data_IF_859796562656
#
_entry.id   IF_859796562656
#
_cell.length_a   1.000
_cell.length_b   1.000
_cell.length_c   1.000
_cell.angle_alpha   90.00
_cell.angle_beta   90.00
_cell.angle_gamma   90.00
#
_symmetry.space_group_name_H-M   'P 1'
#
loop_
_entity.id
_entity.type
_entity.pdbx_description
1 polymer ?
#
# COMPACT_ATOMS: atom_id res chain seq x y z
N UNK A 1 27.42 -39.09 10.73
CA UNK A 1 27.37 -39.46 9.53
C UNK A 1 26.14 -39.76 8.69
N UNK A 2 25.07 -40.10 9.55
CA UNK A 2 24.09 -40.46 8.76
C UNK A 2 22.72 -38.69 8.85
N UNK A 3 23.43 -37.77 9.49
CA UNK A 3 22.99 -36.70 9.20
C UNK A 3 23.29 -35.85 7.98
N UNK A 4 24.60 -36.02 7.57
CA UNK A 4 25.20 -35.43 6.26
C UNK A 4 24.69 -36.73 5.10
N UNK A 5 24.16 -37.74 5.51
CA UNK A 5 23.62 -38.49 4.39
C UNK A 5 21.90 -38.06 4.20
N UNK A 6 21.12 -37.85 5.03
CA UNK A 6 20.14 -37.04 4.76
C UNK A 6 19.60 -36.31 4.38
N UNK A 7 20.39 -34.92 4.86
CA UNK A 7 20.73 -33.78 4.20
C UNK A 7 20.88 -33.93 2.61
N UNK A 8 21.78 -34.45 2.17
CA UNK A 8 22.46 -34.66 0.92
C UNK A 8 21.27 -35.60 0.05
N UNK A 9 20.42 -36.51 0.61
CA UNK A 9 19.47 -37.22 -0.42
C UNK A 9 17.93 -36.03 -0.58
N UNK A 10 17.94 -35.11 0.87
CA UNK A 10 16.92 -34.02 0.49
C UNK A 10 16.89 -32.99 -0.63
N UNK A 11 18.74 -32.72 -0.91
CA UNK A 11 18.85 -31.68 -1.62
C UNK A 11 18.90 -31.97 -2.64
N UNK A 12 19.18 -33.75 -3.35
CA UNK A 12 19.15 -33.89 -4.81
C UNK A 12 17.31 -34.46 -4.89
N UNK A 13 16.55 -34.27 -3.77
CA UNK A 13 15.14 -34.83 -4.16
C UNK A 13 14.33 -33.48 -4.25
N UNK A 14 14.90 -32.10 -3.97
CA UNK A 14 14.72 -30.89 -3.84
C UNK A 14 15.27 -30.55 -5.16
N UNK A 15 15.99 -30.66 -5.84
CA UNK A 15 16.82 -30.53 -7.27
C UNK A 15 16.15 -31.36 -8.28
N UNK A 16 15.76 -32.43 -8.21
CA UNK A 16 14.84 -33.26 -8.32
C UNK A 16 13.31 -33.17 -8.78
N UNK A 17 12.97 -32.60 -7.75
CA UNK A 17 11.30 -31.88 -7.69
C UNK A 17 11.06 -30.52 -8.84
N UNK A 18 12.59 -29.67 -8.15
CA UNK A 18 11.96 -28.32 -8.83
C UNK A 18 12.77 -28.39 -10.81
N UNK A 19 13.61 -29.35 -10.98
CA UNK A 19 14.22 -29.31 -12.32
C UNK A 19 13.05 -29.92 -13.74
N UNK A 20 12.68 -28.36 -14.43
CA UNK A 20 11.66 -28.89 -15.37
C UNK A 20 12.47 -29.79 -16.74
N UNK A 21 13.70 -30.04 -16.58
CA UNK A 21 14.26 -31.21 -17.67
C UNK A 21 13.85 -32.82 -16.94
N UNK A 22 13.74 -33.06 -15.51
CA UNK A 22 13.11 -34.26 -14.91
C UNK A 22 11.64 -35.16 -15.02
N UNK A 23 12.13 -36.29 -15.71
CA UNK A 23 10.84 -36.98 -15.98
C UNK A 23 9.71 -36.95 -15.20
N UNK A 24 8.39 -36.57 -15.05
CA UNK A 24 7.05 -36.84 -14.53
C UNK A 24 6.87 -37.49 -13.35
N UNK A 25 8.05 -38.64 -13.61
CA UNK A 25 7.69 -40.50 -13.16
C UNK A 25 8.70 -39.64 -11.59
N UNK A 26 10.08 -38.95 -12.25
CA UNK A 26 11.33 -38.54 -10.82
C UNK A 26 10.51 -37.56 -10.35
N UNK A 27 10.19 -36.84 -10.55
CA UNK A 27 9.79 -35.47 -9.74
C UNK A 27 8.32 -36.36 -8.79
N UNK A 28 7.04 -37.07 -9.27
CA UNK A 28 6.69 -37.70 -8.04
C UNK A 28 7.42 -38.34 -7.34
N UNK A 29 7.97 -39.25 -7.79
CA UNK A 29 8.79 -39.51 -6.78
C UNK A 29 9.77 -39.14 -5.48
N UNK A 30 10.58 -38.04 -5.94
CA UNK A 30 11.27 -36.81 -5.83
C UNK A 30 10.01 -36.26 -4.48
N UNK A 31 8.87 -35.83 -5.29
CA UNK A 31 7.79 -35.18 -4.33
C UNK A 31 7.01 -36.10 -3.08
N UNK A 32 6.89 -37.59 -3.10
CA UNK A 32 6.65 -38.13 -2.60
C UNK A 32 7.40 -38.17 -1.58
N UNK A 33 8.46 -39.02 -1.41
CA UNK A 33 10.36 -38.52 -0.49
C UNK A 33 9.87 -36.96 0.27
N UNK A 34 10.05 -36.07 -0.56
CA UNK A 34 9.65 -34.54 0.40
C UNK A 34 8.97 -34.64 1.30
N UNK A 35 7.27 -35.36 0.66
CA UNK A 35 6.26 -35.68 1.59
C UNK A 35 6.53 -36.54 3.13
N UNK A 36 6.95 -37.39 2.61
CA UNK A 36 7.31 -38.01 3.91
C UNK A 36 8.58 -37.48 4.87
N UNK A 37 9.57 -36.88 4.24
CA UNK A 37 10.38 -36.15 5.06
C UNK A 37 9.56 -35.06 6.37
N UNK A 38 8.85 -34.54 5.31
CA UNK A 38 7.29 -33.57 6.20
C UNK A 38 7.07 -34.24 7.08
N UNK A 39 6.64 -35.36 6.90
CA UNK A 39 5.65 -36.17 7.90
C UNK A 39 6.14 -36.95 9.00
N UNK A 40 7.81 -37.14 8.65
CA UNK A 40 8.38 -37.35 9.37
C UNK A 40 9.06 -36.51 10.93
N UNK A 41 9.95 -37.14 11.47
CA UNK A 41 10.15 -36.90 12.47
C UNK A 41 11.00 -35.15 12.73
N UNK A 42 10.37 -34.21 13.63
CA UNK A 42 10.41 -33.14 13.43
C UNK A 42 12.11 -32.39 13.86
N UNK A 43 12.49 -32.91 14.76
CA UNK A 43 14.05 -32.45 14.98
C UNK A 43 15.14 -32.52 13.90
N UNK A 44 14.28 -34.38 12.98
CA UNK A 44 14.88 -34.53 12.08
C UNK A 44 14.92 -33.28 10.42
N UNK A 45 13.58 -32.85 10.36
CA UNK A 45 13.34 -32.01 9.43
C UNK A 45 13.89 -30.53 10.00
N UNK A 46 13.68 -30.14 10.97
CA UNK A 46 14.16 -28.81 11.43
C UNK A 46 16.01 -28.84 11.21
N UNK A 47 16.66 -29.98 11.52
CA UNK A 47 17.48 -29.76 11.29
C UNK A 47 18.31 -29.70 10.03
N UNK A 48 17.97 -30.60 9.35
CA UNK A 48 18.15 -31.34 7.80
C UNK A 48 17.53 -29.51 7.08
N UNK A 49 16.64 -29.28 7.21
CA UNK A 49 16.28 -27.81 6.96
C UNK A 49 16.88 -26.41 7.12
N UNK A 50 17.48 -26.70 8.56
CA UNK A 50 18.67 -25.22 8.66
C UNK A 50 19.56 -25.45 8.09
N UNK A 51 20.54 -26.41 7.61
CA UNK A 51 21.85 -26.82 7.33
C UNK A 51 21.06 -26.65 5.46
N UNK A 52 20.25 -26.54 4.87
CA UNK A 52 19.78 -26.68 3.45
C UNK A 52 19.60 -25.19 3.51
N UNK A 53 19.44 -24.47 4.11
CA UNK A 53 19.01 -22.53 3.97
C UNK A 53 20.51 -21.54 4.08
N UNK A 54 21.67 -22.43 4.65
CA UNK A 54 22.94 -22.22 4.93
C UNK A 54 23.49 -21.91 3.07
N UNK A 55 24.30 -20.82 2.62
CA UNK A 55 25.16 -20.57 1.92
C UNK A 55 25.68 -21.49 1.06
N UNK A 56 25.85 -22.69 1.65
CA UNK A 56 26.73 -23.79 1.07
C UNK A 56 25.78 -24.17 -0.40
N UNK A 57 24.33 -23.86 -0.18
CA UNK A 57 23.90 -24.21 -1.29
C UNK A 57 23.51 -23.66 -2.25
N UNK A 58 22.82 -24.37 -3.37
CA UNK A 58 22.05 -23.33 -4.27
C UNK A 58 20.82 -22.31 -3.87
N UNK A 59 20.84 -21.35 -4.90
CA UNK A 59 19.15 -20.39 -4.18
C UNK A 59 17.73 -21.54 -4.39
N UNK A 60 17.85 -22.51 -4.96
CA UNK A 60 16.07 -23.21 -5.49
C UNK A 60 16.66 -24.54 -3.94
N UNK A 61 17.83 -24.86 -3.56
CA UNK A 61 17.41 -25.74 -2.55
C UNK A 61 17.42 -24.92 -1.26
N UNK A 62 17.75 -23.93 -0.92
CA UNK A 62 17.56 -22.67 -0.07
C UNK A 62 16.24 -22.20 0.00
N UNK A 63 15.56 -22.16 -1.16
CA UNK A 63 14.10 -21.38 -1.15
C UNK A 63 13.63 -22.50 -0.92
N UNK A 64 13.74 -24.20 -1.10
CA UNK A 64 12.70 -24.73 -0.44
C UNK A 64 12.67 -25.07 0.83
N UNK A 65 13.68 -25.26 1.23
CA UNK A 65 14.62 -25.80 2.39
C UNK A 65 13.66 -24.72 3.97
N UNK A 66 13.39 -23.23 2.97
CA UNK A 66 12.47 -22.15 3.51
C UNK A 66 11.43 -22.93 3.86
N UNK A 67 10.90 -23.22 3.00
CA UNK A 67 9.22 -23.84 2.59
C UNK A 67 9.14 -25.03 3.96
N UNK A 68 9.84 -25.65 3.47
CA UNK A 68 9.60 -27.22 4.84
C UNK A 68 9.97 -26.50 6.52
N UNK A 69 11.14 -25.18 6.75
CA UNK A 69 10.79 -24.37 7.58
C UNK A 69 9.41 -23.94 7.87
N UNK A 70 8.65 -23.35 7.20
CA UNK A 70 7.15 -22.63 7.43
C UNK A 70 6.79 -23.82 7.48
N UNK A 71 6.80 -25.32 6.94
CA UNK A 71 5.75 -26.28 6.96
C UNK A 71 5.99 -26.60 8.19
N UNK A 72 7.30 -26.56 8.95
CA UNK A 72 6.85 -26.90 10.41
C UNK A 72 6.51 -25.75 11.66
N UNK A 73 6.68 -24.73 11.13
CA UNK A 73 6.12 -23.56 11.93
C UNK A 73 4.44 -23.54 11.57
N UNK A 74 3.83 -23.90 10.65
CA UNK A 74 2.75 -23.69 10.28
C UNK A 74 1.73 -24.72 11.12
N UNK A 75 2.28 -25.85 10.63
CA UNK A 75 1.53 -27.05 11.08
C UNK A 75 1.58 -27.83 12.00
N UNK A 76 3.23 -28.14 12.26
CA UNK A 76 3.83 -28.74 13.68
C UNK A 76 4.61 -28.39 14.43
N UNK A 77 4.56 -26.93 14.68
CA UNK A 77 4.46 -26.20 15.57
C UNK A 77 4.66 -26.79 17.29
N UNK A 78 3.55 -27.04 17.89
CA UNK A 78 3.27 -27.76 18.37
C UNK A 78 3.68 -28.97 18.52
N UNK A 79 4.14 -29.55 18.07
CA UNK A 79 5.28 -31.04 18.68
C UNK A 79 6.33 -30.65 19.29
N UNK A 80 6.91 -29.15 19.20
CA UNK A 80 8.39 -28.59 19.60
C UNK A 80 7.94 -29.35 21.34
N UNK A 81 8.90 -29.55 21.67
CA UNK A 81 8.90 -28.20 23.21
C UNK A 81 9.54 -27.08 23.15
N UNK A 82 9.12 -26.82 24.49
CA UNK A 82 9.63 -24.78 25.12
C UNK A 82 10.83 -24.81 24.24
N UNK A 83 11.62 -25.50 24.87
CA UNK A 83 13.26 -25.46 24.90
C UNK A 83 13.69 -25.12 23.29
N UNK A 84 13.07 -26.69 22.71
CA UNK A 84 13.43 -26.46 21.16
C UNK A 84 12.85 -25.42 19.83
N UNK A 85 11.42 -24.92 20.37
CA UNK A 85 10.88 -24.01 20.03
C UNK A 85 11.91 -22.48 20.45
N UNK A 86 12.73 -22.16 21.78
CA UNK A 86 13.47 -20.98 21.81
C UNK A 86 14.45 -21.35 21.19
N UNK A 87 15.11 -22.65 21.00
CA UNK A 87 16.05 -22.99 19.89
C UNK A 87 16.23 -22.56 18.45
N UNK A 88 15.19 -23.01 18.35
CA UNK A 88 14.26 -22.86 16.66
C UNK A 88 14.54 -21.49 16.45
N UNK A 89 13.92 -20.76 17.36
CA UNK A 89 14.17 -18.87 17.39
C UNK A 89 15.14 -18.59 17.31
N UNK A 90 16.22 -19.15 18.20
CA UNK A 90 17.91 -17.94 18.24
C UNK A 90 18.20 -18.50 16.88
N UNK A 91 18.17 -19.65 16.25
CA UNK A 91 18.75 -19.97 15.09
C UNK A 91 18.37 -18.80 13.89
N UNK A 92 16.41 -18.97 13.66
CA UNK A 92 16.17 -18.30 12.55
C UNK A 92 16.82 -16.79 12.95
N UNK A 93 16.74 -16.13 14.51
CA UNK A 93 16.69 -14.92 14.59
C UNK A 93 18.45 -14.22 13.87
N UNK A 94 19.33 -15.69 14.23
CA UNK A 94 20.78 -15.49 13.70
C UNK A 94 21.11 -15.77 12.11
N UNK A 95 19.61 -16.24 11.05
CA UNK A 95 19.73 -16.05 9.88
C UNK A 95 19.39 -14.67 9.42
N UNK A 96 19.35 -14.23 10.17
CA UNK A 96 18.93 -12.08 9.75
C UNK A 96 19.96 -11.68 9.58
N UNK A 97 21.16 -12.34 10.42
CA UNK A 97 22.68 -11.77 10.16
C UNK A 97 23.08 -12.37 9.61
N UNK A 98 23.24 -13.58 9.14
CA UNK A 98 23.82 -14.02 8.15
C UNK A 98 22.98 -13.93 6.68
N UNK A 99 21.90 -13.75 6.39
CA UNK A 99 21.03 -12.97 5.53
C UNK A 99 21.53 -11.82 4.50
N UNK A 100 22.13 -10.91 5.74
CA UNK A 100 22.56 -9.44 5.36
C UNK A 100 23.53 -9.79 4.81
N UNK A 101 23.84 -10.03 3.43
CA UNK A 101 24.92 -9.70 2.77
C UNK A 101 24.34 -9.37 1.27
N UNK A 102 24.61 -8.53 0.77
CA UNK A 102 24.83 -7.64 -0.49
C UNK A 102 24.24 -8.51 -1.73
N UNK A 103 24.76 -9.87 -1.82
CA UNK A 103 24.92 -10.43 -3.13
C UNK A 103 23.74 -11.61 -2.77
N UNK A 104 23.27 -11.65 -1.79
CA UNK A 104 21.81 -12.55 -1.70
C UNK A 104 20.78 -11.93 -2.28
N UNK A 105 20.06 -13.31 -2.92
CA UNK A 105 18.82 -13.17 -3.17
C UNK A 105 17.55 -12.52 -2.78
N UNK A 106 16.84 -11.58 -3.49
CA UNK A 106 15.40 -10.67 -2.61
C UNK A 106 14.58 -11.86 -2.30
N UNK A 107 14.67 -12.75 -3.14
CA UNK A 107 13.63 -14.04 -2.49
C UNK A 107 14.37 -14.61 -0.90
N UNK A 108 15.37 -14.76 -0.90
CA UNK A 108 16.06 -15.74 0.35
C UNK A 108 15.43 -14.91 1.42
N UNK A 109 16.20 -13.76 1.74
CA UNK A 109 16.08 -12.31 2.43
C UNK A 109 14.60 -11.86 2.41
N UNK A 110 13.54 -11.99 1.94
CA UNK A 110 12.34 -12.46 2.03
C UNK A 110 11.62 -13.36 2.49
N UNK A 111 12.15 -14.52 2.00
CA UNK A 111 11.37 -16.22 3.14
C UNK A 111 11.79 -16.01 4.58
N UNK A 112 13.18 -15.42 5.03
CA UNK A 112 13.72 -15.46 6.24
C UNK A 112 12.85 -14.34 7.06
N UNK A 113 12.63 -13.22 6.50
CA UNK A 113 11.68 -12.63 7.42
C UNK A 113 10.27 -12.95 7.14
N UNK A 114 9.77 -13.95 6.26
CA UNK A 114 8.35 -14.60 6.86
C UNK A 114 8.58 -15.81 7.37
N UNK A 115 9.92 -16.15 7.51
CA UNK A 115 9.97 -17.33 8.73
C UNK A 115 9.91 -16.91 9.63
N UNK A 116 10.25 -15.72 10.33
CA UNK A 116 9.82 -14.99 11.56
C UNK A 116 8.92 -14.48 11.84
N UNK A 117 8.31 -13.75 10.97
CA UNK A 117 6.94 -13.18 11.11
C UNK A 117 6.10 -14.68 11.34
N UNK A 118 5.92 -15.55 10.70
CA UNK A 118 5.09 -16.48 11.02
C UNK A 118 5.75 -17.39 12.51
N UNK A 119 7.05 -17.27 12.66
CA UNK A 119 7.44 -17.90 14.10
C UNK A 119 6.64 -16.81 15.24
N UNK A 120 6.72 -15.59 15.09
CA UNK A 120 5.79 -14.64 15.55
C UNK A 120 4.40 -14.98 15.76
N UNK A 121 3.80 -15.12 14.47
CA UNK A 121 2.13 -15.74 14.76
C UNK A 121 1.48 -16.79 15.04
N UNK A 122 2.84 -17.79 15.28
CA UNK A 122 2.55 -18.93 16.21
C UNK A 122 3.09 -19.21 17.24
N UNK A 123 3.82 -18.34 18.08
CA UNK A 123 3.87 -18.47 19.99
C UNK A 123 3.03 -17.13 20.38
N UNK A 124 3.22 -16.24 19.49
CA UNK A 124 1.88 -14.90 19.87
C UNK A 124 2.49 -13.82 20.39
N UNK A 125 1.97 -12.77 20.95
CA UNK A 125 3.17 -11.44 21.46
C UNK A 125 3.97 -11.57 22.34
N UNK A 126 4.51 -12.20 22.81
CA UNK A 126 5.47 -12.48 24.19
C UNK A 126 6.97 -12.49 22.79
N UNK A 127 6.69 -13.55 22.41
CA UNK A 127 7.79 -13.32 21.47
C UNK A 127 8.03 -12.09 20.70
N UNK A 128 7.12 -11.28 19.91
CA UNK A 128 7.07 -10.52 19.42
C UNK A 128 8.09 -8.92 20.62
N UNK A 129 7.27 -8.89 21.85
CA UNK A 129 7.82 -8.09 22.57
C UNK A 129 9.39 -8.18 22.95
N UNK A 130 9.75 -9.91 23.04
CA UNK A 130 11.16 -9.93 23.41
C UNK A 130 12.19 -9.55 22.08
N UNK A 131 11.85 -9.94 20.99
CA UNK A 131 12.59 -9.82 19.29
C UNK A 131 12.38 -8.26 19.33
N UNK A 132 11.60 -7.32 19.43
CA UNK A 132 11.64 -5.88 18.71
C UNK A 132 12.93 -5.11 19.28
N UNK A 133 13.34 -5.39 20.46
CA UNK A 133 14.18 -4.40 20.98
C UNK A 133 15.20 -4.64 20.37
N UNK A 134 15.23 -6.24 19.61
CA UNK A 134 16.51 -6.74 19.33
C UNK A 134 16.62 -6.42 17.37
N UNK A 135 15.27 -6.55 16.80
CA UNK A 135 15.66 -5.92 15.59
C UNK A 135 15.47 -4.57 15.30
N UNK A 136 15.33 -3.56 16.13
CA UNK A 136 15.64 -2.39 16.38
C UNK A 136 17.09 -2.01 16.21
N UNK A 137 17.65 -2.59 16.92
CA UNK A 137 18.99 -2.75 17.50
C UNK A 137 19.61 -3.19 15.90
N UNK A 138 19.05 -4.17 15.71
CA UNK A 138 19.59 -4.97 14.18
C UNK A 138 19.33 -3.74 12.51
N UNK A 139 18.20 -3.20 12.63
CA UNK A 139 17.93 -2.41 11.52
C UNK A 139 19.07 -1.33 11.41
N UNK A 140 19.86 -0.60 12.68
CA UNK A 140 20.47 0.54 12.75
C UNK A 140 22.00 0.24 12.16
N UNK A 141 22.14 -1.08 12.36
CA UNK A 141 23.64 -1.63 11.59
C UNK A 141 24.11 -1.12 10.17
N UNK A 142 23.16 -1.29 9.56
CA UNK A 142 23.74 -1.51 7.95
C UNK A 142 22.07 -1.18 7.03
N UNK A 143 21.96 -0.57 5.88
CA UNK A 143 21.17 -0.54 5.10
C UNK A 143 20.27 -2.23 4.88
N UNK A 144 21.56 -3.45 4.71
CA UNK A 144 20.56 -4.57 4.49
C UNK A 144 19.97 -5.15 5.82
N UNK A 145 20.43 -4.97 7.00
CA UNK A 145 20.00 -5.04 7.94
C UNK A 145 18.70 -4.59 8.14
N UNK A 146 18.79 -3.32 7.62
CA UNK A 146 17.29 -2.49 7.71
C UNK A 146 16.39 -2.79 6.54
N UNK A 147 16.94 -3.37 5.87
CA UNK A 147 15.82 -4.13 4.73
C UNK A 147 15.22 -5.47 4.90
N UNK A 148 16.32 -5.92 5.78
CA UNK A 148 15.57 -7.35 6.16
C UNK A 148 14.59 -7.14 7.46
N UNK A 149 14.84 -6.22 8.18
CA UNK A 149 14.09 -5.79 9.51
C UNK A 149 12.75 -5.07 8.99
N UNK A 150 13.04 -4.10 8.07
CA UNK A 150 11.83 -3.84 7.02
C UNK A 150 10.86 -4.88 6.90
N UNK A 151 11.25 -5.68 5.98
CA UNK A 151 10.84 -6.64 5.44
C UNK A 151 9.53 -8.15 6.55
N UNK A 152 10.59 -7.90 7.86
CA UNK A 152 9.74 -8.66 8.51
C UNK A 152 8.34 -7.69 9.15
N UNK A 153 9.28 -6.43 9.40
CA UNK A 153 8.10 -5.41 9.74
C UNK A 153 6.77 -5.60 8.86
N UNK A 154 6.63 -5.68 7.43
CA UNK A 154 5.85 -6.16 6.57
C UNK A 154 5.16 -7.38 6.79
N UNK A 155 5.63 -8.47 6.91
CA UNK A 155 5.33 -9.83 6.68
C UNK A 155 4.12 -9.82 7.46
N UNK A 156 4.65 -8.93 9.33
CA UNK A 156 4.03 -9.57 10.07
C UNK A 156 2.46 -8.88 10.12
N UNK A 157 2.25 -8.19 9.69
CA UNK A 157 0.95 -7.64 9.58
C UNK A 157 0.46 -8.27 8.71
N UNK A 158 0.71 -8.15 7.26
CA UNK A 158 0.21 -8.86 6.14
C UNK A 158 -0.41 -10.37 6.68
N UNK A 159 0.31 -11.07 7.51
CA UNK A 159 0.16 -12.06 7.93
C UNK A 159 -1.15 -12.57 9.11
N UNK A 160 -1.02 -11.90 9.34
CA UNK A 160 -2.48 -11.19 10.35
C UNK A 160 -3.69 -10.78 9.80
N UNK A 161 -3.61 -9.49 9.20
CA UNK A 161 -4.59 -8.89 8.53
C UNK A 161 -5.32 -9.43 7.20
N UNK A 162 -4.47 -10.02 6.05
CA UNK A 162 -4.72 -10.53 4.76
C UNK A 162 -4.05 -11.81 4.35
N UNK A 163 -3.46 -12.63 5.28
CA UNK A 163 -3.46 -13.97 4.84
C UNK A 163 -3.76 -14.60 6.40
N UNK A 164 -5.21 -14.38 7.04
CA UNK A 164 -5.38 -14.78 7.89
C UNK A 164 -6.47 -16.02 7.75
N UNK A 165 -6.12 -16.31 6.82
CA UNK A 165 -8.07 -17.94 6.69
C UNK A 165 -7.82 -18.55 7.85
N UNK A 166 -6.42 -19.40 8.73
CA UNK A 166 -5.96 -20.46 9.18
C UNK A 166 -5.71 -19.71 10.62
N UNK A 167 -6.33 -18.40 10.66
CA UNK A 167 -6.23 -18.14 12.24
C UNK A 167 -7.31 -17.62 13.01
N UNK A 168 -7.03 -18.27 14.07
CA UNK A 168 -8.48 -17.76 14.75
C UNK A 168 -8.84 -16.95 15.38
N UNK A 169 -9.88 -16.04 15.47
CA UNK A 169 -10.64 -14.68 15.79
C UNK A 169 -10.09 -14.36 17.08
N UNK A 170 -9.68 -15.43 18.32
CA UNK A 170 -9.35 -14.93 19.41
C UNK A 170 -7.68 -14.82 19.22
N UNK A 171 -7.04 -15.38 18.69
CA UNK A 171 -5.47 -15.79 18.36
C UNK A 171 -5.35 -14.10 17.48
N UNK A 172 -5.80 -13.90 16.39
CA UNK A 172 -6.16 -12.72 15.35
C UNK A 172 -6.01 -11.51 16.45
N UNK A 173 -7.15 -11.53 17.10
CA UNK A 173 -7.23 -10.25 17.95
C UNK A 173 -6.38 -9.96 19.21
N UNK A 174 -5.78 -10.84 19.87
CA UNK A 174 -4.66 -10.72 20.71
C UNK A 174 -3.39 -10.14 20.08
N UNK A 175 -3.02 -10.67 18.92
CA UNK A 175 -1.88 -10.43 17.94
C UNK A 175 -1.88 -8.67 17.27
N UNK A 176 -3.15 -8.66 16.98
CA UNK A 176 -3.38 -7.24 16.40
C UNK A 176 -3.38 -6.46 17.82
N UNK A 177 -3.72 -6.86 18.91
CA UNK A 177 -3.66 -5.47 19.96
C UNK A 177 -2.02 -5.72 20.18
N UNK A 178 -1.25 -6.33 20.58
CA UNK A 178 -0.26 -6.63 20.61
C UNK A 178 0.95 -5.62 19.70
N UNK A 179 0.57 -6.35 18.28
CA UNK A 179 0.93 -4.89 17.32
C UNK A 179 0.56 -3.77 17.38
N UNK A 180 -0.59 -3.34 17.92
CA UNK A 180 -1.04 -1.63 18.12
C UNK A 180 -0.57 -1.05 19.44
N UNK A 181 -0.39 -1.79 20.35
CA UNK A 181 0.39 -1.55 21.46
C UNK A 181 2.46 -1.60 21.49
N UNK A 182 2.54 -1.83 19.61
CA UNK A 182 3.85 -1.64 19.65
C UNK A 182 4.30 -0.50 18.62
N UNK A 183 2.91 0.36 18.27
CA UNK A 183 3.03 1.25 17.04
C UNK A 183 4.05 2.47 18.22
N UNK A 184 3.66 2.93 18.83
CA UNK A 184 4.97 4.15 19.33
C UNK A 184 6.35 3.69 19.38
N UNK A 185 6.69 2.78 18.78
CA UNK A 185 7.44 2.32 19.10
C UNK A 185 7.89 1.83 17.50
N UNK A 186 7.27 0.89 16.90
CA UNK A 186 7.49 0.98 15.66
C UNK A 186 7.51 1.95 14.48
N UNK A 187 6.33 2.97 14.53
CA UNK A 187 6.41 4.02 13.61
C UNK A 187 7.48 5.21 13.47
N UNK A 188 7.81 5.51 14.61
CA UNK A 188 9.38 6.17 15.16
C UNK A 188 10.44 5.02 14.41
N UNK A 189 10.23 4.05 14.34
CA UNK A 189 11.80 2.97 13.99
C UNK A 189 11.52 3.45 12.14
N UNK A 190 10.11 3.30 11.80
CA UNK A 190 9.89 3.01 10.12
C UNK A 190 9.71 4.26 9.69
N UNK A 191 9.98 5.86 10.33
CA UNK A 191 9.67 7.10 9.90
C UNK A 191 11.62 7.32 10.01
N UNK A 192 12.52 6.60 11.07
CA UNK A 192 13.56 6.76 11.18
C UNK A 192 14.52 6.45 10.26
N UNK A 193 14.44 4.64 9.50
CA UNK A 193 14.77 4.49 9.06
C UNK A 193 14.59 5.26 7.25
N UNK A 194 13.36 5.75 7.16
CA UNK A 194 12.79 6.08 5.66
C UNK A 194 13.28 7.32 5.93
N UNK A 195 14.04 8.06 6.48
CA UNK A 195 14.41 9.54 6.96
C UNK A 195 16.32 9.29 6.01
N UNK A 196 16.87 7.92 7.39
CA UNK A 196 18.27 7.80 7.12
C UNK A 196 18.73 7.51 5.61
N UNK A 197 18.05 6.58 5.15
CA UNK A 197 18.25 5.83 4.33
C UNK A 197 17.82 6.39 2.59
N UNK A 198 16.86 7.55 3.08
CA UNK A 198 16.79 8.40 2.00
C UNK A 198 18.24 9.29 1.88
N UNK A 199 18.27 9.86 3.03
CA UNK A 199 18.99 10.83 2.55
C UNK A 199 20.56 10.08 2.70
N UNK A 200 20.91 8.91 3.00
CA UNK A 200 22.28 8.11 2.45
C UNK A 200 22.50 7.88 1.19
N UNK A 201 21.17 7.30 0.85
CA UNK A 201 20.60 6.83 -0.86
C UNK A 201 20.98 7.92 -1.73
N UNK A 202 20.65 9.34 -1.31
CA UNK A 202 20.77 11.26 -2.48
C UNK A 202 22.35 10.87 -2.36
N UNK A 203 22.76 11.15 -0.80
CA UNK A 203 24.40 11.12 -0.61
C UNK A 203 25.33 10.56 -1.29
N UNK A 204 25.12 8.86 -1.64
CA UNK A 204 25.86 8.45 -1.86
C UNK A 204 26.04 7.97 -3.62
N UNK A 205 24.50 8.24 -4.15
CA UNK A 205 24.58 8.39 -5.78
C UNK A 205 24.96 10.04 -5.67
N UNK A 206 24.97 10.94 -5.20
CA UNK A 206 26.18 12.18 -5.39
C UNK A 206 27.77 12.06 -5.18
N UNK A 207 27.76 10.91 -4.62
CA UNK A 207 29.18 10.32 -4.78
C UNK A 207 29.57 9.60 -5.55
N UNK A 208 28.58 8.86 -6.62
CA UNK A 208 28.67 8.07 -7.63
C UNK A 208 29.08 6.76 -6.96
N UNK A 209 28.57 6.61 -5.96
CA UNK A 209 28.60 5.26 -5.09
C UNK A 209 27.19 4.47 -5.46
N UNK A 210 27.30 4.19 -6.41
CA UNK A 210 25.85 3.18 -7.06
C UNK A 210 25.55 2.22 -6.40
N UNK A 211 26.62 1.04 -5.83
CA UNK A 211 25.93 0.34 -5.55
C UNK A 211 25.63 0.11 -3.76
N UNK A 212 26.34 0.89 -2.77
CA UNK A 212 25.64 1.63 -1.74
C UNK A 212 24.57 2.43 -2.07
N UNK A 213 24.38 3.06 -2.63
CA UNK A 213 23.62 4.13 -3.22
C UNK A 213 21.92 3.65 -3.41
N UNK A 214 22.21 1.79 -4.05
CA UNK A 214 21.26 0.95 -4.14
C UNK A 214 20.87 0.13 -3.07
N UNK A 215 21.21 -0.51 -2.40
CA UNK A 215 21.36 -0.93 -0.64
C UNK A 215 20.59 -0.45 -0.54
N UNK A 216 20.50 1.64 0.11
CA UNK A 216 19.95 2.31 0.80
C UNK A 216 18.55 2.81 -0.01
N UNK A 217 18.15 2.24 -1.17
CA UNK A 217 17.04 2.58 -2.23
C UNK A 217 16.31 1.35 -1.97
N UNK A 218 17.21 0.23 -1.37
CA UNK A 218 16.69 -1.07 -1.56
C UNK A 218 15.86 -1.09 0.05
N UNK A 219 16.71 -0.71 1.40
CA UNK A 219 16.10 -0.74 2.54
C UNK A 219 14.69 0.70 2.48
N UNK A 220 14.74 1.87 1.29
CA UNK A 220 13.89 2.60 1.61
C UNK A 220 12.75 1.64 1.07
N UNK A 221 12.81 1.31 -0.51
CA UNK A 221 11.50 0.55 -0.60
C UNK A 221 11.44 -0.59 0.19
N UNK A 222 11.80 -1.63 1.28
CA UNK A 222 11.33 -2.05 1.93
C UNK A 222 10.64 -1.44 3.35
N UNK A 223 10.98 -0.42 3.52
CA UNK A 223 10.24 0.11 4.45
C UNK A 223 9.15 0.83 3.89
N UNK A 224 8.79 1.67 2.76
CA UNK A 224 7.37 1.83 2.95
C UNK A 224 6.84 0.73 2.48
N UNK A 225 6.85 -0.67 1.92
CA UNK A 225 5.91 -1.61 2.08
C UNK A 225 5.64 -2.10 3.20
N UNK A 226 6.36 -1.73 4.33
CA UNK A 226 6.21 -2.61 5.57
C UNK A 226 5.60 -0.87 6.02
N UNK A 227 5.54 0.26 5.93
CA UNK A 227 4.39 1.62 6.11
C UNK A 227 3.21 1.34 5.10
N UNK A 228 2.85 0.79 4.22
CA UNK A 228 1.80 0.19 3.47
C UNK A 228 1.52 -1.15 4.05
N UNK A 229 1.64 -1.90 4.69
CA UNK A 229 0.94 -3.04 5.28
C UNK A 229 0.54 -2.44 6.89
N UNK A 230 0.97 -1.53 7.20
CA UNK A 230 0.21 -1.18 8.71
C UNK A 230 -0.55 -0.20 8.63
N UNK A 231 -0.43 0.99 7.16
CA UNK A 231 -1.50 1.60 6.78
C UNK A 231 -2.85 1.50 6.32
N UNK A 232 -3.61 0.10 6.49
CA UNK A 232 -4.12 -0.18 5.95
C UNK A 232 -5.07 -0.31 6.99
N UNK A 233 -4.78 -0.62 7.97
CA UNK A 233 -5.63 -1.34 9.73
C UNK A 233 -5.16 0.22 10.34
N UNK A 234 -4.10 0.55 10.96
CA UNK A 234 -3.65 1.06 11.76
C UNK A 234 -4.76 2.57 12.26
N UNK A 235 -4.13 3.14 12.86
CA UNK A 235 -5.35 4.55 13.20
C UNK A 235 -4.47 5.68 12.70
N UNK A 236 -4.79 6.60 11.79
CA UNK A 236 -4.55 7.24 10.57
C UNK A 236 -4.02 8.49 11.71
N UNK A 237 -4.64 8.67 13.32
CA UNK A 237 -3.64 9.72 13.97
C UNK A 237 -2.37 9.56 14.16
N UNK A 238 -2.18 8.27 14.67
CA UNK A 238 -1.33 7.50 15.00
C UNK A 238 0.33 7.61 13.67
N UNK A 239 -0.65 7.32 12.69
CA UNK A 239 0.66 7.64 11.23
C UNK A 239 0.95 9.12 11.08
N UNK A 240 -0.31 9.69 11.50
CA UNK A 240 0.44 11.50 11.54
C UNK A 240 1.52 11.99 12.42
N UNK A 241 1.18 11.50 14.10
CA UNK A 241 1.62 12.19 14.70
C UNK A 241 3.06 11.56 14.86
N UNK A 242 3.51 10.27 14.22
CA UNK A 242 4.66 9.74 14.20
C UNK A 242 5.70 9.95 13.13
N UNK A 243 4.85 11.17 11.82
CA UNK A 243 5.63 11.46 11.07
C UNK A 243 5.42 10.76 9.51
N UNK A 244 4.88 9.67 9.40
CA UNK A 244 4.64 8.52 8.13
C UNK A 244 4.03 9.58 7.47
N UNK A 245 3.39 10.46 7.23
CA UNK A 245 2.74 11.27 6.29
C UNK A 245 3.42 11.78 5.61
N UNK A 246 4.42 12.82 6.63
CA UNK A 246 5.11 13.65 6.35
C UNK A 246 6.39 12.82 5.60
N UNK A 247 6.55 11.82 5.78
CA UNK A 247 8.15 10.43 5.28
C UNK A 247 7.46 10.51 3.95
N UNK A 248 6.64 9.49 3.95
CA UNK A 248 5.64 9.54 2.60
C UNK A 248 5.44 10.66 1.62
N UNK A 249 5.52 11.79 1.87
CA UNK A 249 4.93 12.93 1.61
C UNK A 249 6.44 13.51 0.87
N UNK A 250 8.01 13.46 1.37
CA UNK A 250 8.75 14.20 0.99
C UNK A 250 8.94 13.12 -0.66
N UNK A 251 8.85 11.72 -0.29
CA UNK A 251 9.36 10.85 -1.60
C UNK A 251 8.28 10.52 -2.45
N UNK A 252 7.24 11.17 -2.66
CA UNK A 252 6.52 11.59 -4.25
C UNK A 252 7.24 12.38 -4.96
N UNK A 253 8.32 13.14 -4.65
CA UNK A 253 9.11 13.79 -5.02
C UNK A 253 10.30 13.15 -5.71
N UNK A 254 10.28 11.39 -5.33
CA UNK A 254 11.61 10.90 -5.90
C UNK A 254 10.73 9.61 -6.87
N UNK A 255 11.47 9.84 -8.28
CA UNK A 255 11.21 9.06 -9.00
C UNK A 255 10.74 7.49 -8.88
N UNK A 256 11.96 7.24 -8.70
CA UNK A 256 12.37 5.77 -7.94
C UNK A 256 11.39 5.16 -6.93
N UNK A 257 10.66 6.27 -5.65
CA UNK A 257 9.99 5.60 -4.79
C UNK A 257 8.44 6.35 -5.06
N UNK A 258 8.18 7.16 -5.98
CA UNK A 258 6.78 8.02 -5.54
C UNK A 258 5.61 6.99 -5.58
N UNK A 259 5.77 5.71 -6.41
CA UNK A 259 4.53 5.17 -6.64
C UNK A 259 4.15 4.12 -5.05
N UNK A 260 5.60 3.65 -4.90
CA UNK A 260 5.37 3.19 -3.46
C UNK A 260 4.70 4.06 -2.17
N UNK A 261 5.37 5.41 -2.30
CA UNK A 261 4.94 5.99 -1.42
C UNK A 261 3.47 6.30 -1.57
N UNK A 262 2.75 7.03 -2.99
CA UNK A 262 1.74 7.23 -3.37
C UNK A 262 0.49 5.89 -2.76
N UNK A 263 0.77 4.67 -2.84
CA UNK A 263 0.11 3.62 -2.41
C UNK A 263 -0.23 3.86 -1.02
N UNK A 264 0.73 4.63 0.14
CA UNK A 264 0.11 4.98 1.64
C UNK A 264 -0.31 6.18 1.13
N UNK A 265 -0.84 6.75 0.33
CA UNK A 265 -2.17 8.01 0.38
C UNK A 265 -2.77 7.30 -0.23
N UNK A 266 -3.25 6.08 -1.15
CA UNK A 266 -4.47 5.31 -1.18
C UNK A 266 -4.78 4.96 -0.53
N UNK A 267 -4.09 3.98 0.39
CA UNK A 267 -4.69 3.28 1.54
C UNK A 267 -5.12 4.14 2.28
N UNK A 268 -4.62 5.25 2.95
CA UNK A 268 -5.31 6.21 3.81
C UNK A 268 -6.49 7.08 3.41
N UNK A 269 -6.30 7.48 2.34
CA UNK A 269 -7.20 8.07 1.46
C UNK A 269 -8.91 7.31 1.50
N UNK A 270 -9.04 6.22 1.69
CA UNK A 270 -10.34 5.31 1.90
C UNK A 270 -10.71 5.17 3.45
N UNK A 271 -10.03 5.39 4.29
CA UNK A 271 -10.01 5.66 5.77
C UNK A 271 -11.30 5.76 5.83
N UNK A 272 -12.28 5.37 6.33
CA UNK A 272 -13.20 5.79 7.32
C UNK A 272 -13.17 6.92 8.13
N UNK A 273 -14.30 7.72 8.76
CA UNK A 273 -13.91 8.77 9.74
C UNK A 273 -14.67 8.04 10.90
N UNK A 274 -14.08 8.21 12.08
CA UNK A 274 -14.32 7.59 13.32
C UNK A 274 -15.63 8.39 14.20
N UNK A 275 -16.53 7.83 14.64
CA UNK A 275 -17.55 8.10 14.93
C UNK A 275 -17.24 8.94 16.68
N UNK A 276 -16.03 8.31 17.29
CA UNK A 276 -15.82 8.59 18.85
C UNK A 276 -14.68 9.86 18.78
N UNK A 277 -14.11 10.09 19.87
CA UNK A 277 -13.53 11.03 20.28
C UNK A 277 -11.80 11.49 19.37
N UNK A 278 -12.03 10.39 19.01
CA UNK A 278 -10.49 11.00 18.27
C UNK A 278 -10.84 11.53 16.77
N UNK A 279 -12.14 11.48 16.32
CA UNK A 279 -12.58 11.73 15.18
C UNK A 279 -11.74 13.51 14.87
N UNK A 280 -11.45 14.09 15.91
CA UNK A 280 -11.20 15.78 15.34
C UNK A 280 -9.47 14.84 15.05
N UNK A 281 -8.30 14.22 15.64
CA UNK A 281 -7.42 14.20 15.74
C UNK A 281 -7.81 13.36 14.02
N UNK A 282 -8.36 12.39 13.66
CA UNK A 282 -8.34 11.90 12.23
C UNK A 282 -8.96 13.24 11.43
N UNK A 283 -9.35 14.18 10.92
CA UNK A 283 -10.10 15.18 10.58
C UNK A 283 -8.34 16.42 10.07
N UNK A 284 -7.47 16.21 11.36
CA UNK A 284 -6.37 16.96 11.81
C UNK A 284 -5.21 16.63 10.79
N UNK A 285 -5.42 14.52 10.65
CA UNK A 285 -4.34 13.84 10.24
C UNK A 285 -4.60 14.00 8.62
N UNK A 286 -5.84 13.67 8.50
CA UNK A 286 -6.57 14.16 7.24
C UNK A 286 -6.42 15.22 6.23
N UNK A 287 -6.45 16.29 6.93
CA UNK A 287 -6.39 17.60 6.40
C UNK A 287 -4.95 17.75 6.07
N UNK A 288 -3.59 17.50 6.98
CA UNK A 288 -2.70 17.25 6.44
C UNK A 288 -1.75 16.28 4.83
N UNK A 289 -2.79 15.42 5.16
CA UNK A 289 -3.00 14.29 3.92
C UNK A 289 -3.78 14.91 2.57
N UNK A 290 -4.78 15.80 2.76
CA UNK A 290 -4.94 16.65 1.60
C UNK A 290 -4.37 17.61 1.36
N UNK A 291 -3.36 18.30 2.32
CA UNK A 291 -2.60 19.40 1.82
C UNK A 291 -1.23 18.78 1.11
N UNK A 292 -0.79 17.78 1.38
CA UNK A 292 0.45 17.15 0.62
C UNK A 292 0.16 16.66 -0.77
N UNK A 293 -1.35 15.74 -1.10
CA UNK A 293 -1.49 15.41 -1.93
C UNK A 293 -1.69 16.39 -2.85
N UNK A 294 -2.75 17.75 -2.24
CA UNK A 294 -2.82 18.83 -3.84
C UNK A 294 -1.81 19.55 -4.08
N UNK A 295 -0.77 19.26 -2.78
CA UNK A 295 0.56 20.35 -3.20
C UNK A 295 1.23 19.55 -4.84
N UNK A 296 1.36 17.90 -4.66
CA UNK A 296 1.80 16.90 -5.58
C UNK A 296 0.95 17.50 -6.84
N UNK A 297 -0.47 17.14 -6.54
CA UNK A 297 -1.46 17.33 -7.62
C UNK A 297 -1.76 18.71 -8.74
N UNK A 298 -0.71 19.66 -7.55
CA UNK A 298 -0.45 21.64 -8.31
C UNK A 298 0.05 21.55 -9.23
N UNK A 299 1.32 20.71 -8.74
CA UNK A 299 2.44 20.84 -9.68
C UNK A 299 2.57 20.13 -10.56
N UNK A 300 1.92 18.59 -10.72
CA UNK A 300 1.36 18.18 -11.84
C UNK A 300 1.01 19.16 -13.44
N UNK A 301 -0.14 19.52 -12.09
CA UNK A 301 -1.55 20.41 -13.11
C UNK A 301 -0.48 21.52 -13.95
N UNK A 302 0.58 22.29 -12.83
CA UNK A 302 0.72 23.62 -13.45
C UNK A 302 2.05 22.57 -14.76
N UNK A 303 2.47 21.98 -14.28
CA UNK A 303 3.66 21.44 -15.42
C UNK A 303 2.62 21.03 -16.98
N UNK A 304 1.66 20.19 -16.49
CA UNK A 304 0.94 19.27 -17.60
C UNK A 304 0.22 21.11 -18.21
N UNK A 305 -0.01 21.73 -17.97
CA UNK A 305 -0.63 23.00 -18.99
C UNK A 305 0.29 23.71 -19.33
N UNK A 306 1.43 23.75 -19.17
CA UNK A 306 2.96 24.14 -19.47
C UNK A 306 3.40 23.79 -20.29
N UNK A 307 3.00 22.10 -20.74
CA UNK A 307 3.72 21.07 -22.02
C UNK A 307 3.64 21.02 -22.52
N UNK A 308 3.69 21.69 -23.64
CA UNK A 308 2.86 21.63 -25.38
C UNK A 308 4.14 20.66 -25.78
N UNK A 309 3.13 19.38 -25.32
CA UNK A 309 3.15 18.15 -26.37
C UNK A 309 4.16 16.64 -25.91
N UNK A 310 4.63 16.68 -24.34
CA UNK A 310 5.34 15.35 -24.20
C UNK A 310 5.41 15.29 -22.73
N UNK A 311 3.96 14.87 -21.98
CA UNK A 311 4.50 14.28 -20.36
C UNK A 311 4.66 12.49 -20.59
N UNK A 312 5.31 12.89 -19.41
CA UNK A 312 6.36 11.09 -20.07
C UNK A 312 5.15 10.06 -19.61
N UNK A 313 5.33 9.17 -20.29
CA UNK A 313 4.72 8.25 -19.88
C UNK A 313 4.45 7.75 -17.73
N UNK A 314 5.81 7.33 -17.45
CA UNK A 314 5.48 7.35 -16.02
C UNK A 314 5.54 8.25 -15.37
N UNK A 315 4.93 9.68 -15.52
CA UNK A 315 4.53 11.01 -14.66
C UNK A 315 3.31 10.96 -15.59
N UNK A 316 2.43 10.37 -15.96
CA UNK A 316 1.38 10.25 -16.65
C UNK A 316 0.92 9.15 -15.81
N UNK A 317 0.79 8.10 -15.39
CA UNK A 317 0.74 6.98 -14.69
C UNK A 317 0.90 7.35 -13.44
N UNK A 318 1.89 8.01 -12.65
CA UNK A 318 1.96 8.37 -11.64
C UNK A 318 0.52 9.41 -11.15
N UNK A 319 0.51 10.02 -12.14
CA UNK A 319 -0.58 11.52 -12.41
C UNK A 319 -1.81 10.86 -11.73
N UNK A 320 -1.87 9.58 -12.14
CA UNK A 320 -3.44 8.91 -12.64
C UNK A 320 -3.09 8.31 -10.96
N UNK A 321 -2.58 7.52 -10.60
CA UNK A 321 -2.36 7.52 -9.06
C UNK A 321 -2.86 8.59 -7.97
N UNK A 322 -2.21 9.51 -8.79
CA UNK A 322 -2.76 11.20 -7.56
C UNK A 322 -3.57 11.13 -7.90
N UNK A 323 -4.10 11.63 -8.91
CA UNK A 323 -5.58 11.56 -9.69
C UNK A 323 -6.56 10.57 -8.46
N UNK A 324 -6.72 8.97 -8.66
CA UNK A 324 -7.48 8.26 -7.77
C UNK A 324 -7.75 8.77 -6.52
N UNK A 325 -6.42 8.90 -5.65
CA UNK A 325 -6.36 9.32 -4.75
C UNK A 325 -6.75 10.36 -4.05
N UNK A 326 -6.78 11.59 -4.87
CA UNK A 326 -7.51 13.01 -4.81
C UNK A 326 -9.42 12.44 -4.78
N UNK A 327 -9.52 11.73 -5.75
CA UNK A 327 -10.55 11.07 -5.68
C UNK A 327 -11.35 10.91 -4.75
N UNK A 328 -10.60 9.66 -4.08
CA UNK A 328 -10.90 8.73 -2.72
C UNK A 328 -11.22 9.85 -1.78
N UNK A 329 -10.44 10.44 -1.33
CA UNK A 329 -9.75 11.63 -0.56
C UNK A 329 -11.38 12.52 -0.48
N UNK A 330 -11.82 13.07 -1.45
CA UNK A 330 -12.52 13.84 -1.82
C UNK A 330 -14.32 13.06 -1.66
N UNK A 331 -13.82 12.05 -2.33
CA UNK A 331 -15.78 10.98 -1.86
C UNK A 331 -15.49 10.99 -0.46
N UNK A 332 -14.52 10.25 0.23
CA UNK A 332 -15.03 9.44 1.89
C UNK A 332 -14.71 10.63 2.78
N UNK A 333 -13.79 11.61 2.40
CA UNK A 333 -12.99 12.80 3.45
C UNK A 333 -13.22 14.18 3.36
N UNK A 334 -13.75 14.27 2.13
CA UNK A 334 -14.52 16.08 2.15
C UNK A 334 -14.53 16.84 3.40
N UNK A 335 -15.02 16.34 4.14
CA UNK A 335 -15.82 17.14 5.59
C UNK A 335 -14.18 17.01 6.52
N UNK A 336 -13.27 16.70 6.17
CA UNK A 336 -12.45 17.47 7.16
C UNK A 336 -11.43 18.56 6.20
N UNK A 337 -12.10 19.05 5.37
CA UNK A 337 -11.37 20.29 4.80
C UNK A 337 -12.64 21.09 4.47
N UNK A 338 -13.87 20.86 4.51
CA UNK A 338 -14.68 22.00 4.55
C UNK A 338 -14.96 23.11 4.90
N UNK A 339 -14.73 23.30 6.65
CA UNK A 339 -14.61 24.36 7.38
C UNK A 339 -13.61 25.10 6.86
N UNK A 340 -12.44 24.66 5.76
CA UNK A 340 -11.14 25.87 5.86
C UNK A 340 -11.90 26.62 4.34
N UNK A 341 -11.90 27.82 4.19
CA UNK A 341 -12.42 28.57 3.24
C UNK A 341 -11.28 28.85 2.40
N UNK A 342 -10.10 28.90 2.56
CA UNK A 342 -8.70 28.59 1.67
C UNK A 342 -9.01 27.06 1.23
N UNK A 343 -8.69 26.10 2.03
CA UNK A 343 -8.05 24.69 1.22
C UNK A 343 -9.18 24.00 0.38
N UNK A 344 -10.57 24.39 0.83
CA UNK A 344 -11.68 23.32 0.01
C UNK A 344 -11.89 23.88 -1.61
N UNK A 345 -11.93 25.48 -1.52
CA UNK A 345 -11.91 26.14 -2.82
C UNK A 345 -10.61 25.61 -3.91
N UNK A 346 -9.91 25.78 -3.30
CA UNK A 346 -8.42 25.19 -4.01
C UNK A 346 -8.81 23.49 -4.83
N UNK A 347 -8.93 22.67 -3.41
CA UNK A 347 -9.59 21.02 -3.74
C UNK A 347 -10.59 21.13 -4.95
N UNK A 348 -11.05 21.57 -4.92
CA UNK A 348 -12.46 21.89 -5.85
C UNK A 348 -11.84 22.16 -7.84
N UNK A 349 -10.65 23.37 -7.53
CA UNK A 349 -10.41 23.71 -8.31
C UNK A 349 -9.44 22.72 -8.97
N UNK A 350 -8.18 22.05 -7.97
CA UNK A 350 -7.91 21.19 -8.70
C UNK A 350 -8.47 20.13 -9.05
N UNK A 351 -9.64 19.51 -8.53
CA UNK A 351 -10.78 18.27 -9.03
C UNK A 351 -11.27 18.81 -10.75
N UNK A 352 -11.57 20.09 -10.73
CA UNK A 352 -12.09 20.98 -11.88
C UNK A 352 -10.75 20.38 -12.93
N UNK A 353 -9.65 21.13 -12.93
CA UNK A 353 -8.57 21.05 -13.86
C UNK A 353 -8.47 19.46 -14.25
N UNK A 354 -8.51 18.48 -13.21
CA UNK A 354 -8.37 17.01 -13.69
C UNK A 354 -9.48 16.76 -14.77
N UNK A 355 -11.03 17.22 -14.39
CA UNK A 355 -11.97 17.12 -15.11
C UNK A 355 -11.89 17.32 -16.72
N UNK A 356 -11.01 18.48 -16.61
CA UNK A 356 -10.54 19.52 -18.18
C UNK A 356 -9.26 18.96 -18.75
N UNK A 357 -9.32 18.02 -17.92
CA UNK A 357 -7.25 17.55 -18.57
C UNK A 357 -8.15 16.67 -19.84
N UNK A 358 -6.81 17.39 -20.82
CA UNK A 358 -6.81 16.61 -22.31
C UNK A 358 -6.63 15.35 -22.39
N UNK A 359 -5.43 14.54 -21.75
CA UNK A 359 -5.71 13.01 -21.01
C UNK A 359 -6.80 12.09 -20.55
N UNK A 360 -7.82 11.51 -21.43
CA UNK A 360 -8.96 10.50 -21.07
C UNK A 360 -8.82 10.49 -19.88
N UNK A 361 -7.76 9.31 -19.27
CA UNK A 361 -7.74 8.87 -17.68
C UNK A 361 -7.86 9.79 -16.63
N UNK A 362 -7.20 10.75 -16.11
CA UNK A 362 -7.19 11.66 -15.57
C UNK A 362 -8.44 12.48 -15.29
N UNK A 363 -9.13 12.27 -17.03
CA UNK A 363 -10.62 12.71 -16.70
C UNK A 363 -11.88 12.38 -16.21
N UNK A 364 -11.47 10.63 -16.95
CA UNK A 364 -12.24 9.63 -16.47
C UNK A 364 -12.43 9.53 -14.92
N UNK A 365 -11.32 9.20 -14.51
CA UNK A 365 -10.77 9.57 -12.89
C UNK A 365 -11.78 10.53 -11.86
N UNK A 366 -11.47 11.79 -12.65
CA UNK A 366 -12.30 13.06 -11.66
C UNK A 366 -13.78 12.93 -11.82
N UNK A 367 -14.46 12.43 -13.04
CA UNK A 367 -15.70 12.28 -13.26
C UNK A 367 -16.45 11.27 -11.93
N UNK A 368 -15.95 10.39 -11.71
CA UNK A 368 -16.43 9.85 -10.46
C UNK A 368 -17.03 10.87 -9.54
N UNK A 369 -15.47 11.51 -9.01
CA UNK A 369 -15.80 12.27 -7.70
C UNK A 369 -17.36 13.57 -8.12
N UNK A 370 -17.11 14.50 -9.23
CA UNK A 370 -17.85 15.30 -9.51
C UNK A 370 -19.71 14.39 -9.58
N UNK A 371 -19.69 13.51 -10.23
CA UNK A 371 -21.03 12.88 -10.15
C UNK A 371 -21.77 12.36 -8.34
N UNK A 372 -20.52 11.84 -7.83
CA UNK A 372 -20.96 11.96 -6.36
C UNK A 372 -21.15 13.05 -5.52
N UNK A 373 -20.64 13.87 -5.68
CA UNK A 373 -20.63 15.20 -5.24
C UNK A 373 -21.95 16.01 -5.89
N UNK A 374 -22.07 15.93 -7.09
CA UNK A 374 -23.80 16.50 -7.70
C UNK A 374 -25.34 15.40 -7.24
N UNK A 375 -24.77 14.29 -7.17
CA UNK A 375 -25.69 13.39 -6.90
C UNK A 375 -26.34 13.64 -4.96
N UNK A 376 -25.27 13.97 -3.89
CA UNK A 376 -25.00 14.32 -2.89
C UNK A 376 -25.79 15.68 -2.21
N UNK A 377 -25.25 16.54 -3.29
CA UNK A 377 -25.95 17.75 -3.18
C UNK A 377 -27.51 18.25 -3.92
N UNK A 378 -27.83 17.58 -4.73
CA UNK A 378 -29.43 17.21 -5.60
C UNK A 378 -29.95 16.13 -4.26
N UNK A 379 -29.76 15.30 -3.82
CA UNK A 379 -30.62 14.61 -2.84
C UNK A 379 -30.58 15.40 -1.34
N UNK A 380 -29.89 16.45 -0.99
CA UNK A 380 -30.22 17.43 -0.02
C UNK A 380 -30.71 18.69 -0.07
N UNK A 381 -30.78 18.94 -1.55
CA UNK A 381 -31.92 20.10 -2.06
C UNK A 381 -33.22 19.66 -2.12
N UNK A 382 -33.54 17.96 -2.67
CA UNK A 382 -34.39 17.79 -2.42
C UNK A 382 -35.43 17.40 -1.16
N UNK A 383 -34.17 16.99 0.15
CA UNK A 383 -34.93 16.99 1.66
C UNK A 383 -35.28 18.42 2.28
N UNK A 384 -34.91 19.15 1.94
CA UNK A 384 -35.22 20.56 2.50
C UNK A 384 -36.00 21.23 1.50
N UNK A 385 -36.77 21.05 1.00
CA UNK A 385 -38.42 20.86 -0.02
C UNK A 385 -38.90 19.76 0.35
N UNK A 386 -39.59 19.29 1.68
CA UNK A 386 -40.50 18.28 1.60
C UNK A 386 -42.17 19.52 0.58
N UNK A 387 -42.53 18.45 -0.01
CA UNK A 387 -43.94 19.01 -0.56
C UNK A 387 -44.85 19.30 0.63
N UNK A 388 -45.52 20.55 0.54
CA UNK A 388 -46.01 20.87 1.38
C UNK A 388 -46.64 20.03 2.17
N UNK A 389 -46.77 19.85 3.54
CA UNK A 389 -47.97 19.95 4.66
C UNK A 389 -47.76 18.68 5.49
N UNK A 390 -47.39 18.95 6.54
CA UNK A 390 -47.79 18.77 8.32
C UNK A 390 -46.61 19.07 8.93
N UNK A 391 -47.40 20.02 9.98
CA UNK A 391 -46.25 20.24 10.86
C UNK A 391 -46.40 19.18 12.41
N UNK A 392 -45.28 18.77 12.33
CA UNK A 392 -45.26 17.85 13.95
C UNK A 392 -44.13 18.73 14.54
N UNK A 393 -44.50 19.29 15.64
CA UNK A 393 -42.63 20.23 16.63
C UNK A 393 -42.39 19.01 17.34
N UNK A 394 -41.19 18.55 17.11
CA UNK A 394 -40.05 18.41 18.16
C UNK A 394 -38.77 17.67 17.30
N UNK A 395 -37.57 18.27 17.39
CA UNK A 395 -36.66 17.97 17.33
C UNK A 395 -35.16 18.62 18.06
N UNK A 396 -34.84 18.49 18.85
CA UNK A 396 -33.72 19.06 20.01
C UNK A 396 -32.50 19.78 18.97
N UNK A 397 -31.85 20.93 18.81
CA UNK A 397 -31.13 21.18 17.98
C UNK A 397 -29.58 20.52 18.31
N UNK A 398 -29.18 19.78 17.30
CA UNK A 398 -27.88 19.04 17.53
C UNK A 398 -26.86 19.46 16.33
N UNK A 399 -26.11 20.12 17.16
CA UNK A 399 -24.64 21.11 16.20
C UNK A 399 -24.54 22.12 15.35
N UNK A 400 -24.18 23.12 15.29
CA UNK A 400 -24.09 23.91 14.27
C UNK A 400 -22.63 23.85 12.98
N UNK A 401 -22.36 22.31 13.32
CA UNK A 401 -20.82 22.65 13.10
C UNK A 401 -20.89 22.12 11.23
N UNK A 402 -22.23 21.32 11.44
CA UNK A 402 -22.81 20.93 9.92
C UNK A 402 -23.32 21.60 8.37
N UNK A 403 -23.52 23.22 9.05
CA UNK A 403 -23.88 24.39 8.47
C UNK A 403 -22.72 25.28 7.95
N UNK A 404 -21.89 25.11 8.14
CA UNK A 404 -20.70 26.11 7.82
C UNK A 404 -19.78 25.31 6.63
N UNK A 405 -19.75 23.94 6.74
CA UNK A 405 -19.27 22.95 5.91
C UNK A 405 -19.91 22.70 4.34
N UNK A 406 -21.16 23.35 4.66
CA UNK A 406 -22.59 23.27 3.32
C UNK A 406 -22.37 24.69 2.52
N UNK A 407 -21.55 25.73 3.10
CA UNK A 407 -21.70 26.90 2.84
C UNK A 407 -20.71 27.08 1.71
N UNK A 408 -19.69 26.19 2.32
CA UNK A 408 -18.09 26.77 1.11
C UNK A 408 -18.46 25.54 -0.08
N UNK A 409 -18.89 24.46 -0.19
CA UNK A 409 -18.80 23.43 -1.39
C UNK A 409 -19.94 24.41 -2.61
N UNK A 410 -21.26 24.68 -1.52
CA UNK A 410 -22.26 25.70 -2.59
C UNK A 410 -21.93 27.12 -3.00
N UNK A 411 -21.09 27.52 -2.32
CA UNK A 411 -20.42 28.69 -2.52
C UNK A 411 -19.04 28.55 -3.59
N UNK A 412 -18.66 27.71 -4.07
CA UNK A 412 -17.77 27.17 -5.25
C UNK A 412 -18.52 26.81 -6.47
N UNK A 413 -19.62 26.08 -6.54
CA UNK A 413 -20.37 25.60 -7.49
C UNK A 413 -21.29 26.80 -7.67
N UNK A 414 -20.63 28.05 -8.55
CA UNK A 414 -21.11 29.18 -9.06
C UNK A 414 -21.75 28.78 -10.48
N UNK A 415 -22.27 29.29 -10.90
CA UNK A 415 -23.08 29.01 -12.68
C UNK A 415 -22.14 28.92 -13.66
N UNK A 416 -20.46 29.64 -13.41
CA UNK A 416 -19.73 29.82 -13.98
C UNK A 416 -18.97 27.90 -13.94
N UNK A 417 -18.62 27.39 -13.09
CA UNK A 417 -18.19 25.85 -12.64
C UNK A 417 -19.22 24.93 -13.27
N UNK A 418 -20.53 25.00 -12.77
CA UNK A 418 -21.59 24.23 -14.12
C UNK A 418 -21.45 24.67 -15.13
N UNK A 419 -21.21 25.57 -15.53
CA UNK A 419 -21.18 25.49 -17.58
C UNK A 419 -19.82 24.90 -17.38
N UNK A 420 -18.62 25.14 -16.98
CA UNK A 420 -17.59 24.17 -17.63
C UNK A 420 -18.00 22.54 -17.49
N UNK A 421 -18.37 22.46 -16.29
CA UNK A 421 -18.55 20.91 -16.19
C UNK A 421 -19.92 20.28 -17.41
N UNK A 422 -20.51 21.28 -17.69
CA UNK A 422 -21.47 21.11 -19.07
C UNK A 422 -20.98 20.49 -20.49
N UNK A 423 -19.92 21.51 -20.48
CA UNK A 423 -19.18 22.18 -21.79
C UNK A 423 -18.29 20.95 -21.59
N UNK A 424 -17.50 20.40 -21.13
CA UNK A 424 -16.81 19.03 -20.69
C UNK A 424 -17.02 18.58 -20.97
N UNK A 425 -18.36 17.73 -20.27
CA UNK A 425 -19.28 16.01 -20.75
C UNK A 425 -19.82 16.60 -21.96
N UNK A 426 -19.95 17.60 -22.61
CA UNK A 426 -20.42 17.65 -24.22
C UNK A 426 -19.36 17.35 -25.10
N UNK A 427 -18.53 17.93 -24.92
CA UNK A 427 -17.35 17.66 -25.96
C UNK A 427 -16.67 16.13 -25.55
N UNK A 428 -17.20 15.48 -24.46
CA UNK A 428 -16.21 14.41 -24.07
C UNK A 428 -17.70 13.29 -24.93
N UNK A 429 -19.10 13.68 -24.59
CA UNK A 429 -20.02 12.38 -25.24
C UNK A 429 -19.31 11.96 -26.82
N UNK A 430 -19.02 12.66 -27.54
CA UNK A 430 -18.23 12.28 -29.13
C UNK A 430 -17.40 11.24 -29.04
N UNK A 431 -17.62 9.88 -29.38
CA UNK A 431 -16.43 8.63 -30.11
C UNK A 431 -15.52 9.25 -30.92
N UNK A 432 -14.41 9.04 -30.95
CA UNK A 432 -13.22 9.46 -32.03
C UNK A 432 -13.95 9.19 -33.65
N UNK A 433 -14.73 7.40 -33.52
CA UNK A 433 -15.12 7.62 -35.00
C UNK A 433 -16.34 8.41 -36.15
N UNK A 434 -16.42 9.62 -35.06
CA UNK A 434 -17.79 10.44 -35.59
C UNK A 434 -17.06 11.75 -35.62
N UNK A 435 -15.76 11.97 -35.50
CA UNK A 435 -15.35 13.31 -35.61
C UNK A 435 -15.44 13.70 -37.44
N UNK A 436 -15.46 14.75 -37.57
CA UNK A 436 -15.22 15.29 -38.66
C UNK A 436 -13.89 15.85 -38.90
N UNK A 437 -13.44 15.84 -39.86
CA UNK A 437 -11.91 16.28 -39.90
C UNK A 437 -11.91 18.02 -39.79
N UNK A 438 -12.63 18.82 -39.32
CA UNK A 438 -12.99 20.42 -39.43
C UNK A 438 -13.09 20.27 -37.65
N UNK A 439 -13.88 19.54 -37.22
CA UNK A 439 -13.90 18.95 -35.71
C UNK A 439 -12.47 18.79 -34.89
N UNK A 440 -11.79 17.76 -36.14
CA UNK A 440 -10.39 17.20 -35.60
C UNK A 440 -9.46 19.05 -34.85
N UNK A 441 -10.14 19.91 -35.69
CA UNK A 441 -8.86 21.19 -35.43
C UNK A 441 -9.32 21.77 -34.33
N UNK A 442 -10.86 21.73 -34.12
CA UNK A 442 -11.29 22.35 -32.59
C UNK A 442 -10.93 21.72 -31.37
N UNK A 443 -10.80 20.75 -31.20
CA UNK A 443 -10.65 19.11 -30.33
C UNK A 443 -9.01 19.73 -29.76
N UNK A 444 -8.61 20.16 -30.98
CA UNK A 444 -6.74 19.85 -30.51
C UNK A 444 -6.02 18.25 -29.93
N UNK A 445 -5.44 18.43 -28.82
CA UNK A 445 -4.87 17.69 -27.82
C UNK A 445 -5.75 16.77 -26.70
N UNK A 446 -6.68 17.02 -26.91
CA UNK A 446 -8.46 16.24 -26.57
C UNK A 446 -8.21 14.97 -26.50
N UNK A 447 -7.94 14.04 -25.76
CA UNK A 447 -7.91 12.23 -26.26
C UNK A 447 -9.69 11.61 -25.78
N UNK A 448 -10.42 11.67 -26.60
CA UNK A 448 -11.85 11.49 -26.44
C UNK A 448 -12.13 10.57 -25.93
N UNK A 449 -11.15 8.97 -26.08
CA UNK A 449 -11.35 7.38 -25.56
C UNK A 449 -9.73 7.00 -25.95
N UNK A 450 -9.95 6.38 -25.12
CA UNK A 450 -8.75 4.79 -24.97
C UNK A 450 -8.87 3.74 -25.02
N UNK A 451 -8.70 3.16 -25.59
CA UNK A 451 -8.75 1.87 -25.98
C UNK A 451 -8.45 1.02 -24.43
N UNK A 452 -7.85 1.37 -23.87
CA UNK A 452 -7.18 0.88 -22.65
C UNK A 452 -8.40 0.76 -21.35
N UNK A 453 -9.55 1.53 -21.79
CA UNK A 453 -10.54 1.31 -20.67
C UNK A 453 -11.66 0.99 -21.34
N UNK A 454 -11.42 -0.25 -22.48
CA UNK A 454 -12.53 -0.78 -22.91
C UNK A 454 -12.77 -2.37 -22.24
N UNK A 455 -11.95 -2.82 -21.08
CA UNK A 455 -12.46 -3.41 -19.85
C UNK A 455 -12.79 -2.95 -18.77
N UNK A 456 -12.93 -1.45 -18.50
CA UNK A 456 -13.14 -1.11 -16.65
C UNK A 456 -15.19 -0.68 -17.37
N UNK A 457 -15.67 -0.92 -18.55
CA UNK A 457 -17.08 -0.40 -18.89
C UNK A 457 -17.11 0.08 -20.42
N UNK A 458 -17.59 -0.48 -21.21
CA UNK A 458 -17.80 0.32 -22.70
C UNK A 458 -18.61 1.88 -22.76
N UNK A 459 -17.50 2.65 -23.47
CA UNK A 459 -17.72 3.87 -23.96
C UNK A 459 -19.57 4.02 -23.64
N UNK A 460 -20.67 3.35 -23.47
CA UNK A 460 -21.72 3.63 -23.68
C UNK A 460 -21.93 3.84 -22.18
N UNK A 461 -21.53 3.21 -20.99
CA UNK A 461 -21.36 2.94 -19.72
C UNK A 461 -21.21 4.42 -19.50
N UNK A 462 -19.66 4.85 -19.94
CA UNK A 462 -18.96 5.78 -19.55
C UNK A 462 -20.15 7.49 -20.10
N UNK A 463 -20.56 7.49 -21.40
CA UNK A 463 -21.78 8.46 -21.82
C UNK A 463 -22.98 8.20 -20.98
N UNK A 464 -23.57 7.55 -20.39
CA UNK A 464 -24.72 7.35 -19.41
C UNK A 464 -24.21 8.22 -18.15
N UNK A 465 -22.72 8.28 -17.60
CA UNK A 465 -22.72 9.36 -16.53
C UNK A 465 -22.36 10.76 -16.78
N UNK A 466 -21.69 10.67 -18.13
CA UNK A 466 -21.94 11.98 -18.93
C UNK A 466 -23.32 12.92 -18.69
N UNK A 467 -24.28 11.82 -19.23
CA UNK A 467 -25.50 12.52 -19.22
C UNK A 467 -26.33 12.67 -17.98
N UNK A 468 -25.63 12.36 -16.56
CA UNK A 468 -26.08 12.35 -15.63
C UNK A 468 -25.73 13.84 -15.01
N UNK A 469 -24.61 14.32 -15.46
CA UNK A 469 -24.52 15.96 -15.20
C UNK A 469 -25.31 17.05 -15.87
#
# INVERSE_FOLDING_TARGET
MEENSTVSNVARAIIAFVDWSSSSEIRKSALSYLESVKAGDIRTLASTSFILVRKDWSSEIRLHAFKMLQHLVRLRWEELSSMERRDFENVALNLISEMANPCEEWALKSQTAALIAEMVRREGVTLWQEMLPSLVSLSNTGPIQAELVSMMLRWLPEDITVHNEDLEGDRRRALLRGLTESLPEIFPLLYNLLERHFGAALSEAGRQQLDSAKQHGAAVTATLNAINAYAEWAPVPDLAKYGLVHGCGILLSSPDFRLHACEYFKLVSSRKRPVDSSASEFDSAMSTIFQTMMNVSRDFLHRSISATGSIDESELEFAEVVCETMVSLGSSNLQCISGNSTVLPLYLQQMLAYFQHFKFALHFHSSGFWLALMRELAYKLKVTHPASGVISDNSVPCSGHVDKDKQGVFGFLQDEVCSVILNVSFQRLIKREKVSPEAALSLGMLELWSDEFDGKGDFSQYRSKMVCF
#
